data_IF_961462941228
#
_entry.id   IF_961462941228
#
_cell.length_a   1.000
_cell.length_b   1.000
_cell.length_c   1.000
_cell.angle_alpha   90.00
_cell.angle_beta   90.00
_cell.angle_gamma   90.00
#
_symmetry.space_group_name_H-M   'P 1'
#
loop_
_entity.id
_entity.type
_entity.pdbx_description
1 polymer ?
#
# COMPACT_ATOMS: atom_id res chain seq x y z
N UNK A 1 14.22 7.88 -24.57
CA UNK A 1 15.35 7.67 -23.33
C UNK A 1 14.47 7.85 -21.78
N UNK A 2 14.16 9.38 -21.41
CA UNK A 2 14.20 9.41 -20.33
C UNK A 2 12.42 9.55 -19.71
N UNK A 3 11.77 9.22 -20.55
CA UNK A 3 10.67 8.62 -19.96
C UNK A 3 10.51 7.16 -19.56
N UNK A 4 11.20 6.27 -20.02
CA UNK A 4 11.09 4.81 -19.71
C UNK A 4 11.73 4.89 -18.22
N UNK A 5 13.00 5.16 -18.15
CA UNK A 5 13.68 5.61 -16.71
C UNK A 5 12.91 5.76 -15.68
N UNK A 6 12.04 7.15 -16.14
CA UNK A 6 11.77 7.90 -15.17
C UNK A 6 10.15 6.42 -14.69
N UNK A 7 9.42 6.28 -15.26
CA UNK A 7 8.72 5.20 -15.18
C UNK A 7 9.38 4.02 -14.44
N UNK A 8 10.36 3.46 -14.28
CA UNK A 8 10.80 2.16 -13.65
C UNK A 8 11.29 3.00 -12.35
N UNK A 9 11.75 4.09 -12.61
CA UNK A 9 12.13 4.64 -11.40
C UNK A 9 10.82 4.59 -9.96
N UNK A 10 9.87 5.35 -10.69
CA UNK A 10 8.53 5.42 -10.30
C UNK A 10 8.21 3.81 -9.69
N UNK A 11 8.36 3.29 -10.59
CA UNK A 11 7.50 1.60 -10.20
C UNK A 11 8.62 1.01 -8.93
N UNK A 12 9.63 1.35 -8.82
CA UNK A 12 10.60 0.83 -7.51
C UNK A 12 10.50 1.56 -6.67
N UNK A 13 9.92 2.81 -6.43
CA UNK A 13 9.61 3.33 -5.44
C UNK A 13 8.45 3.34 -4.72
N UNK A 14 7.64 2.94 -5.65
CA UNK A 14 6.34 2.40 -5.40
C UNK A 14 6.29 0.99 -4.91
N UNK A 15 7.23 -0.05 -5.08
CA UNK A 15 7.64 -0.62 -4.66
C UNK A 15 7.67 -1.01 -3.47
N UNK A 16 8.67 0.04 -3.15
CA UNK A 16 9.34 -0.13 -1.94
C UNK A 16 8.63 0.71 -0.80
N UNK A 17 7.63 2.21 -1.69
CA UNK A 17 6.81 2.04 -0.43
C UNK A 17 5.63 1.86 0.34
N UNK A 18 5.22 0.61 -0.97
CA UNK A 18 4.56 -0.06 -0.33
C UNK A 18 4.71 -1.44 0.40
N UNK A 19 5.79 -1.54 -0.26
CA UNK A 19 6.48 -2.87 0.99
C UNK A 19 6.50 -2.42 2.15
N UNK A 20 6.74 -1.27 2.85
CA UNK A 20 6.74 -0.73 4.19
C UNK A 20 5.16 -0.77 4.29
N UNK A 21 4.42 -0.42 3.69
CA UNK A 21 2.47 -0.14 4.00
C UNK A 21 2.04 -1.54 4.64
N UNK A 22 2.56 -2.38 3.49
CA UNK A 22 2.14 -3.64 3.94
C UNK A 22 2.76 -4.05 5.46
N UNK A 23 3.43 -3.79 5.69
CA UNK A 23 3.86 -4.51 6.87
C UNK A 23 2.93 -4.13 8.45
N UNK A 24 2.72 -2.74 8.39
CA UNK A 24 1.35 -2.19 9.58
C UNK A 24 -0.03 -3.31 9.11
N UNK A 25 -0.30 -3.28 7.61
CA UNK A 25 -1.31 -4.30 7.23
C UNK A 25 -1.53 -5.69 7.81
N UNK A 26 0.02 -6.24 7.88
CA UNK A 26 -0.01 -7.75 8.29
C UNK A 26 -0.29 -7.71 9.80
N UNK A 27 0.75 -6.74 10.47
CA UNK A 27 0.46 -6.56 11.60
C UNK A 27 -1.12 -6.51 12.23
N UNK A 28 -1.80 -5.74 11.87
CA UNK A 28 -3.45 -5.17 11.81
C UNK A 28 -4.36 -6.74 11.68
N UNK A 29 -3.66 -7.41 10.90
CA UNK A 29 -4.20 -8.89 10.52
C UNK A 29 -3.83 -10.04 12.08
N UNK A 30 -2.43 -9.91 12.16
CA UNK A 30 -2.23 -10.54 13.73
C UNK A 30 -3.15 -9.36 14.57
N UNK A 31 -3.07 -8.84 14.85
CA UNK A 31 -3.91 -8.32 15.69
C UNK A 31 -5.66 -8.15 15.59
N UNK A 32 -5.72 -8.78 14.88
CA UNK A 32 -7.34 -9.15 14.38
C UNK A 32 -7.79 -10.34 14.84
N UNK A 33 -6.75 -11.31 14.79
CA UNK A 33 -6.87 -12.62 15.25
C UNK A 33 -6.38 -12.70 16.81
N UNK A 34 -5.72 -11.85 17.21
CA UNK A 34 -5.22 -11.74 18.68
C UNK A 34 -6.72 -11.31 19.90
N UNK A 35 -7.42 -10.19 19.33
CA UNK A 35 -9.14 -10.00 19.60
C UNK A 35 -9.80 -11.37 19.71
N UNK A 36 -10.11 -12.08 18.36
CA UNK A 36 -10.94 -12.82 18.38
C UNK A 36 -12.13 -12.89 17.69
N UNK A 37 -12.89 -13.51 18.06
CA UNK A 37 -14.64 -13.33 17.11
C UNK A 37 -14.76 -13.18 15.73
N UNK A 38 -13.48 -14.06 15.00
CA UNK A 38 -14.11 -13.82 13.54
C UNK A 38 -13.19 -12.98 12.92
N UNK A 39 -12.68 -11.50 13.77
CA UNK A 39 -12.53 -10.60 12.97
C UNK A 39 -10.81 -11.02 12.36
N UNK A 40 -10.05 -11.73 12.34
CA UNK A 40 -8.94 -12.32 12.06
C UNK A 40 -9.26 -12.51 10.34
N UNK A 41 -10.33 -13.29 9.93
CA UNK A 41 -10.09 -14.10 8.83
C UNK A 41 -10.90 -13.06 8.20
N UNK A 42 -11.61 -11.56 8.42
CA UNK A 42 -12.42 -10.92 7.88
C UNK A 42 -11.96 -9.72 7.46
N UNK A 43 -10.51 -9.61 8.25
CA UNK A 43 -9.21 -8.27 7.85
C UNK A 43 -8.47 -8.72 6.96
N UNK A 44 -8.32 -10.24 7.35
CA UNK A 44 -7.07 -11.05 6.20
C UNK A 44 -7.62 -10.94 4.70
N UNK A 45 -9.38 -10.87 4.45
CA UNK A 45 -10.00 -10.99 3.27
C UNK A 45 -9.65 -9.69 2.87
N UNK A 46 -10.05 -8.72 3.80
CA UNK A 46 -9.70 -7.09 3.33
C UNK A 46 -8.76 -6.86 2.61
N UNK A 47 -7.82 -7.29 3.40
CA UNK A 47 -6.32 -6.83 2.82
C UNK A 47 -5.78 -7.73 1.78
N UNK A 48 -6.24 -8.58 1.43
CA UNK A 48 -6.15 -9.03 0.39
C UNK A 48 -6.67 -8.98 -0.68
N UNK A 49 -7.82 -8.32 -0.54
CA UNK A 49 -8.47 -7.76 -1.55
C UNK A 49 -7.94 -5.81 -2.09
N UNK A 50 -7.50 -5.44 -0.84
CA UNK A 50 -6.78 -3.85 -1.19
C UNK A 50 -5.76 -4.26 -2.42
N UNK A 51 -4.96 -5.00 -1.46
CA UNK A 51 -3.33 -5.30 -1.96
C UNK A 51 -3.41 -5.54 -3.66
N UNK A 52 -4.25 -5.94 -4.34
CA UNK A 52 -4.70 -6.13 -6.11
C UNK A 52 -4.49 -4.94 -6.62
N UNK A 53 -5.07 -3.88 -6.17
CA UNK A 53 -5.13 -2.59 -6.84
C UNK A 53 -3.72 -2.07 -6.10
N UNK A 54 -2.51 -2.36 -5.31
CA UNK A 54 -1.90 -1.63 -5.13
C UNK A 54 -0.54 -2.67 -5.82
N UNK A 55 -0.82 -3.83 -5.75
CA UNK A 55 0.24 -4.50 -6.58
C UNK A 55 -0.14 -3.88 -8.51
N UNK A 56 -1.15 -3.98 -9.15
CA UNK A 56 -1.29 -2.93 -9.98
C UNK A 56 -0.86 -1.84 -10.61
N UNK A 57 -1.01 -1.40 -9.55
CA UNK A 57 -0.31 0.18 -9.15
C UNK A 57 1.02 0.53 -9.11
N UNK A 58 1.66 -0.81 -8.74
CA UNK A 58 3.32 -1.45 -8.55
C UNK A 58 3.65 -1.34 -10.16
N UNK A 59 3.05 -2.23 -10.57
CA UNK A 59 3.42 -2.99 -12.04
C UNK A 59 3.08 -2.21 -13.05
N UNK A 60 2.17 -1.53 -12.68
CA UNK A 60 2.11 -0.26 -14.27
C UNK A 60 3.20 0.66 -14.35
N UNK A 61 3.90 1.35 -13.78
CA UNK A 61 4.94 1.88 -13.78
C UNK A 61 6.01 0.99 -14.39
N UNK A 62 6.55 -0.01 -14.16
CA UNK A 62 7.75 -1.08 -14.00
C UNK A 62 7.39 -1.39 -15.70
N UNK A 63 5.95 -1.78 -16.08
CA UNK A 63 5.39 -2.02 -17.72
C UNK A 63 5.65 -1.15 -18.34
N UNK A 64 5.40 0.21 -18.45
CA UNK A 64 5.12 1.60 -18.91
C UNK A 64 6.74 1.71 -19.07
N UNK A 65 7.53 1.40 -18.04
CA UNK A 65 9.26 1.48 -18.15
C UNK A 65 9.49 0.70 -19.24
N UNK A 66 9.11 -0.50 -19.60
CA UNK A 66 9.73 -1.35 -20.56
C UNK A 66 10.32 -2.89 -19.54
N UNK A 67 10.34 -2.94 -18.26
CA UNK A 67 10.87 -3.65 -17.47
C UNK A 67 10.02 -5.03 -17.78
N UNK A 68 10.65 -6.23 -18.29
CA UNK A 68 9.84 -7.43 -18.52
C UNK A 68 9.35 -8.26 -17.50
N UNK A 69 8.19 -8.74 -17.96
CA UNK A 69 6.92 -9.13 -17.30
C UNK A 69 7.51 -10.37 -15.89
N UNK A 70 8.20 -11.01 -16.47
CA UNK A 70 9.00 -12.05 -15.40
C UNK A 70 9.86 -11.19 -14.15
N UNK A 71 10.31 -9.75 -14.38
CA UNK A 71 10.94 -9.20 -13.28
C UNK A 71 9.97 -8.30 -13.09
N UNK A 72 8.83 -8.00 -13.35
CA UNK A 72 7.67 -7.02 -12.90
C UNK A 72 6.95 -7.94 -11.45
N UNK A 73 6.45 -9.39 -12.38
CA UNK A 73 5.93 -10.62 -11.45
C UNK A 73 7.06 -10.76 -10.53
N UNK A 74 8.40 -10.95 -10.09
CA UNK A 74 9.52 -10.93 -9.09
C UNK A 74 9.12 -10.00 -8.15
N UNK A 75 9.25 -8.76 -8.28
CA UNK A 75 9.18 -7.41 -8.18
C UNK A 75 8.07 -7.31 -7.28
N UNK A 76 6.78 -7.58 -7.92
CA UNK A 76 5.36 -7.70 -7.03
C UNK A 76 5.42 -8.80 -6.16
N UNK A 77 5.91 -10.46 -6.33
CA UNK A 77 5.81 -10.98 -5.32
C UNK A 77 6.76 -10.89 -4.09
N UNK A 78 7.70 -10.38 -4.50
CA UNK A 78 8.36 -9.99 -3.18
C UNK A 78 8.03 -8.36 -2.47
N UNK A 79 7.62 -7.26 -2.77
CA UNK A 79 6.39 -7.00 -2.20
C UNK A 79 5.42 -7.45 -1.62
N UNK A 80 4.31 -8.49 -2.19
CA UNK A 80 3.19 -9.07 -0.85
C UNK A 80 4.32 -9.80 -0.16
N UNK A 81 5.75 -10.13 -0.16
CA UNK A 81 5.40 -11.45 1.30
C UNK A 81 5.68 -10.01 2.21
N UNK A 82 5.74 -8.72 2.43
CA UNK A 82 5.79 -7.64 3.30
C UNK A 82 4.40 -7.88 4.50
N UNK A 83 3.41 -8.04 3.41
CA UNK A 83 1.71 -8.51 4.91
C UNK A 83 2.65 -9.76 5.44
N UNK A 84 2.47 -10.53 4.88
CA UNK A 84 2.77 -12.13 5.66
C UNK A 84 4.24 -12.34 6.33
N UNK A 85 5.25 -10.92 6.46
CA UNK A 85 6.30 -10.64 7.01
C UNK A 85 5.49 -9.92 8.17
N UNK A 86 5.16 -9.01 8.24
CA UNK A 86 4.36 -8.00 8.95
C UNK A 86 3.09 -9.03 10.22
N UNK A 87 2.63 -9.93 9.31
CA UNK A 87 1.49 -10.61 10.06
C UNK A 87 2.37 -11.31 11.43
N UNK A 88 4.06 -11.81 10.58
CA UNK A 88 5.05 -12.64 11.46
C UNK A 88 5.16 -11.95 12.61
N UNK A 89 5.37 -10.51 12.14
CA UNK A 89 5.96 -9.38 13.30
C UNK A 89 5.02 -9.16 14.55
N UNK A 90 3.97 -9.43 13.69
CA UNK A 90 2.58 -8.78 14.75
C UNK A 90 2.33 -9.56 15.38
N UNK A 91 2.67 -11.20 15.65
CA UNK A 91 2.31 -11.82 16.44
C UNK A 91 3.28 -11.99 17.38
N UNK A 92 4.38 -11.29 17.27
CA UNK A 92 5.58 -11.28 18.21
C UNK A 92 5.38 -10.50 18.92
N UNK A 93 4.42 -9.32 18.16
CA UNK A 93 4.56 -7.57 18.26
C UNK A 93 3.59 -7.48 19.69
N UNK A 94 2.46 -8.16 19.89
CA UNK A 94 1.22 -8.05 20.33
C UNK A 94 1.36 -8.50 21.67
N UNK A 95 2.65 -9.62 22.06
CA UNK A 95 3.30 -9.06 23.39
C UNK A 95 4.11 -8.02 23.75
N UNK A 96 4.44 -7.21 23.48
CA UNK A 96 5.03 -5.70 23.24
C UNK A 96 4.08 -4.77 23.46
N UNK A 97 4.56 -3.34 24.07
CA UNK A 97 3.89 -2.48 24.80
C UNK A 97 3.33 -1.65 23.17
N UNK A 98 2.26 -0.85 24.23
CA UNK A 98 1.52 -0.29 22.84
C UNK A 98 2.26 0.99 21.79
N UNK A 99 3.00 1.57 22.50
CA UNK A 99 4.77 2.52 21.81
C UNK A 99 4.93 1.96 20.47
N UNK A 100 5.27 0.33 20.11
CA UNK A 100 5.94 0.29 19.41
C UNK A 100 4.60 -0.20 18.31
N UNK A 101 3.50 -0.44 18.20
CA UNK A 101 2.60 -0.40 17.86
C UNK A 101 2.61 0.86 16.76
N UNK A 102 2.19 1.59 17.51
CA UNK A 102 2.41 3.47 17.32
C UNK A 102 3.23 3.56 16.42
N UNK A 103 4.55 3.39 16.59
CA UNK A 103 5.53 3.49 15.99
C UNK A 103 5.68 3.29 14.36
N UNK A 104 5.20 2.03 14.40
CA UNK A 104 5.36 1.42 12.88
C UNK A 104 3.96 1.85 12.14
N UNK A 105 2.86 2.13 12.82
CA UNK A 105 1.71 2.95 11.58
C UNK A 105 2.38 4.43 11.50
N UNK A 106 2.83 4.95 12.41
CA UNK A 106 3.60 6.03 12.03
C UNK A 106 4.50 6.06 10.60
N UNK A 107 5.37 5.28 10.92
CA UNK A 107 6.03 4.91 9.94
C UNK A 107 5.49 4.58 8.49
N UNK A 108 4.48 3.58 8.68
CA UNK A 108 3.78 3.48 7.03
C UNK A 108 2.94 4.87 6.89
N UNK A 109 2.23 4.95 7.62
CA UNK A 109 2.24 7.16 7.22
C UNK A 109 2.84 7.93 6.51
N UNK A 110 3.96 7.83 6.90
CA UNK A 110 4.99 8.66 6.37
C UNK A 110 5.69 8.18 5.11
N UNK A 111 5.55 7.06 4.88
CA UNK A 111 5.78 6.34 3.81
C UNK A 111 4.60 6.94 2.65
N UNK A 112 3.92 6.41 2.90
CA UNK A 112 2.36 6.77 1.81
C UNK A 112 2.48 8.12 1.73
N UNK A 113 2.58 9.13 2.94
CA UNK A 113 2.63 10.35 2.54
C UNK A 113 3.77 11.04 1.71
N UNK A 114 4.57 10.35 1.74
CA UNK A 114 6.07 10.74 0.42
C UNK A 114 5.52 9.80 -0.72
N UNK A 115 5.11 9.02 -0.75
CA UNK A 115 4.84 8.18 -2.02
C UNK A 115 3.13 8.49 -2.56
N UNK A 116 2.58 8.74 -2.12
CA UNK A 116 1.18 9.95 -2.71
C UNK A 116 1.46 11.68 -3.24
N UNK A 117 2.48 12.04 -2.34
CA UNK A 117 2.44 13.32 -2.32
C UNK A 117 3.93 13.76 -3.72
N UNK A 118 5.15 12.74 -3.59
CA UNK A 118 6.13 13.18 -4.35
C UNK A 118 6.31 12.55 -5.38
N UNK A 119 5.46 11.28 -5.60
CA UNK A 119 5.33 10.38 -6.99
C UNK A 119 4.19 10.19 -7.64
N UNK A 120 2.95 9.79 -7.20
CA UNK A 120 1.67 9.52 -7.46
C UNK A 120 0.81 10.91 -8.00
N UNK A 121 0.48 11.94 -7.19
CA UNK A 121 0.17 13.01 -7.72
C UNK A 121 0.48 14.04 -8.51
N UNK A 122 2.47 13.91 -8.21
CA UNK A 122 2.75 14.26 -9.74
C UNK A 122 2.54 13.52 -11.20
N UNK A 123 2.78 12.71 -10.81
CA UNK A 123 2.35 11.80 -12.00
C UNK A 123 1.34 11.75 -12.81
N UNK A 124 0.23 11.81 -11.45
CA UNK A 124 -1.11 11.94 -12.31
C UNK A 124 -1.57 13.26 -13.02
N UNK A 125 -0.83 14.74 -12.49
CA UNK A 125 -1.24 15.67 -12.49
C UNK A 125 -0.18 15.76 -13.74
N UNK A 126 0.62 15.77 -14.10
CA UNK A 126 1.68 15.26 -15.80
C UNK A 126 0.91 14.65 -16.66
N UNK A 127 -0.67 13.99 -16.40
CA UNK A 127 -0.87 13.13 -17.36
C UNK A 127 -2.59 14.04 -17.37
N UNK A 128 -3.39 14.62 -16.46
CA UNK A 128 -4.02 15.63 -16.44
C UNK A 128 -4.44 16.03 -15.49
N UNK A 129 -4.18 17.56 -14.82
CA UNK A 129 -3.93 18.20 -14.12
C UNK A 129 -5.84 18.35 -13.31
N UNK A 130 -6.71 18.43 -14.67
CA UNK A 130 -8.34 18.27 -14.10
C UNK A 130 -8.61 16.98 -14.08
N UNK A 131 -8.30 15.59 -14.36
CA UNK A 131 -8.71 14.66 -14.04
C UNK A 131 -7.60 13.95 -12.54
N UNK A 132 -6.52 14.66 -12.62
CA UNK A 132 -6.14 14.22 -10.50
C UNK A 132 -7.01 14.69 -10.14
N UNK A 133 -7.13 15.86 -10.11
CA UNK A 133 -7.89 16.67 -8.81
C UNK A 133 -9.37 15.96 -8.64
N UNK A 134 -10.03 15.51 -9.77
CA UNK A 134 -11.19 15.50 -9.82
C UNK A 134 -10.89 13.42 -9.49
N UNK A 135 -10.13 12.68 -9.09
CA UNK A 135 -10.07 11.89 -9.00
C UNK A 135 -9.79 11.30 -7.20
N UNK A 136 -9.05 12.58 -7.14
CA UNK A 136 -8.54 12.88 -5.67
C UNK A 136 -9.59 13.63 -4.99
N UNK A 137 -10.58 14.21 -5.31
CA UNK A 137 -11.68 14.48 -4.76
C UNK A 137 -12.81 13.41 -4.70
N UNK A 138 -13.24 12.64 -5.88
CA UNK A 138 -13.96 11.34 -5.91
C UNK A 138 -13.39 10.81 -4.65
N UNK A 139 -12.05 10.53 -4.74
CA UNK A 139 -11.44 9.16 -3.54
C UNK A 139 -12.23 9.73 -2.19
N UNK A 140 -11.05 11.00 -1.93
CA UNK A 140 -11.60 11.24 -0.77
C UNK A 140 -13.39 11.21 -0.08
N UNK A 141 -14.32 11.82 -1.46
CA UNK A 141 -15.25 11.89 -1.04
C UNK A 141 -16.14 10.25 -0.63
N UNK A 142 -15.70 9.52 -1.65
CA UNK A 142 -16.11 7.86 -1.40
C UNK A 142 -16.12 7.35 -0.20
N UNK A 143 -14.37 7.76 0.10
CA UNK A 143 -13.65 7.12 1.65
C UNK A 143 -14.31 7.72 2.68
N UNK A 144 -14.72 9.20 2.75
CA UNK A 144 -16.07 9.98 3.91
C UNK A 144 -16.86 9.02 3.89
N UNK A 145 -17.71 9.14 2.49
CA UNK A 145 -19.35 8.42 2.56
C UNK A 145 -19.43 7.43 3.40
N UNK A 146 -18.28 6.42 2.92
CA UNK A 146 -18.10 4.94 3.53
C UNK A 146 -17.86 4.80 5.07
N UNK A 147 -17.14 5.98 5.84
CA UNK A 147 -16.67 5.84 6.70
C UNK A 147 -18.10 6.49 8.21
N UNK A 148 -18.92 7.50 6.98
CA UNK A 148 -19.79 7.96 7.81
C UNK A 148 -21.22 6.72 7.54
N UNK A 149 -21.44 6.01 7.01
CA UNK A 149 -22.50 5.01 6.82
C UNK A 149 -21.98 3.44 7.81
N UNK A 150 -20.55 3.38 8.01
CA UNK A 150 -20.15 2.88 8.85
C UNK A 150 -20.21 2.79 10.60
N UNK A 151 -20.59 4.11 10.85
CA UNK A 151 -21.02 4.49 12.47
C UNK A 151 -19.54 5.41 12.97
#
# INVERSE_FOLDING_TARGET
>A
LHRGTAMRQMGYMMAIGISLHDLPEGIAIAGAYAVGGGLGPLIALSIALHNIPEGIATAAPLLMGGLRPVHILLTVSVVSLFTPLGTLIGIFLIQLSPGHLSFLLALAAGAMIYLIKDELLPSAQDQSMFWSWFGVAAGYFILWFALHLAG
#
